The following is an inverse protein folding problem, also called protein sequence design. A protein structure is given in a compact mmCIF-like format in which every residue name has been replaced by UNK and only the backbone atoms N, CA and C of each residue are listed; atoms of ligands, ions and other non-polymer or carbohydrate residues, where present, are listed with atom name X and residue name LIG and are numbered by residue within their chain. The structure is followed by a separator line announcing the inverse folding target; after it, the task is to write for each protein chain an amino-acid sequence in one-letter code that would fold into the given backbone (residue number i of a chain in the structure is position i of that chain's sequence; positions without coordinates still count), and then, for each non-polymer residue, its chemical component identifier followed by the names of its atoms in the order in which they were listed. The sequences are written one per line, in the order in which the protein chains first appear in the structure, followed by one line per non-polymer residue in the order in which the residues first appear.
data_IF_673999932974
#
_entry.id   IF_673999932974
#
_cell.length_a   1.000
_cell.length_b   1.000
_cell.length_c   1.000
_cell.angle_alpha   90.00
_cell.angle_beta   90.00
_cell.angle_gamma   90.00
#
_symmetry.space_group_name_H-M   'P 1'
#
loop_
_entity.id
_entity.type
_entity.pdbx_description
1 polymer ?
#
# COMPACT_ATOMS: atom_id res chain seq x y z
N UNK A 1 -12.37 -17.72 -0.51
CA UNK A 1 -12.55 -16.54 -0.45
C UNK A 1 -11.78 -15.85 1.04
N UNK A 2 -11.52 -16.62 1.83
CA UNK A 2 -10.77 -16.13 3.27
C UNK A 2 -9.30 -16.22 2.98
N UNK A 3 -8.73 -17.11 2.43
CA UNK A 3 -6.90 -17.17 1.95
C UNK A 3 -7.05 -15.68 1.14
N UNK A 4 -7.77 -15.43 0.04
CA UNK A 4 -7.79 -14.21 -0.62
C UNK A 4 -7.62 -12.82 0.46
N UNK A 5 -8.65 -12.73 1.44
CA UNK A 5 -9.11 -11.48 2.37
C UNK A 5 -7.67 -11.77 3.09
N UNK A 6 -6.92 -12.72 3.38
CA UNK A 6 -5.57 -12.93 4.46
C UNK A 6 -4.39 -12.47 3.86
N UNK A 7 -4.61 -12.56 2.11
CA UNK A 7 -3.16 -12.43 1.67
C UNK A 7 -3.21 -10.88 1.49
N UNK A 8 -4.52 -10.48 0.80
CA UNK A 8 -4.68 -9.04 0.65
C UNK A 8 -4.53 -8.38 1.66
N UNK A 9 -4.82 -8.30 3.08
CA UNK A 9 -4.59 -7.88 4.17
C UNK A 9 -2.92 -7.74 4.98
N UNK A 10 -2.15 -8.96 3.92
CA UNK A 10 -0.82 -9.26 4.63
C UNK A 10 0.06 -8.30 3.71
N UNK A 11 -0.12 -8.18 2.46
CA UNK A 11 0.30 -7.48 1.60
C UNK A 11 -0.10 -5.76 1.94
N UNK A 12 -0.82 -5.53 2.48
CA UNK A 12 -1.31 -4.31 2.35
C UNK A 12 -0.74 -3.48 3.93
N UNK A 13 -0.97 -4.96 5.11
CA UNK A 13 -0.25 -4.67 6.05
C UNK A 13 1.24 -4.17 5.66
N UNK A 14 2.18 -4.91 5.19
CA UNK A 14 3.27 -4.90 4.52
C UNK A 14 3.68 -3.21 3.98
N UNK A 15 2.55 -3.32 2.83
CA UNK A 15 2.77 -1.68 2.14
C UNK A 15 2.49 -0.46 3.47
N UNK A 16 1.63 -0.64 4.39
CA UNK A 16 1.46 0.20 5.47
C UNK A 16 2.63 0.58 6.22
N UNK A 17 3.18 -0.93 6.81
CA UNK A 17 4.49 -0.33 7.62
C UNK A 17 5.63 0.04 6.71
N UNK A 18 5.91 0.06 5.58
CA UNK A 18 6.94 0.74 4.64
C UNK A 18 6.84 2.27 4.39
N UNK A 19 5.39 2.55 4.02
CA UNK A 19 4.90 3.83 3.48
C UNK A 19 4.16 5.00 4.71
N UNK A 20 3.90 4.29 5.80
CA UNK A 20 2.87 5.43 6.56
C UNK A 20 3.48 6.63 6.98
N UNK A 21 5.41 6.22 7.27
CA UNK A 21 5.84 7.33 7.58
C UNK A 21 5.93 8.60 6.76
N UNK A 22 6.23 8.53 5.24
CA UNK A 22 5.70 8.64 3.98
C UNK A 22 4.53 9.67 3.83
N UNK A 23 3.50 8.34 3.96
CA UNK A 23 2.32 9.18 3.65
C UNK A 23 1.81 10.23 4.91
N UNK A 24 2.49 9.79 6.04
CA UNK A 24 2.26 10.69 7.31
C UNK A 24 2.93 12.19 6.80
N UNK A 25 4.57 12.11 6.08
CA UNK A 25 5.02 13.52 5.83
C UNK A 25 4.03 14.15 4.55
N UNK A 26 3.35 13.58 3.50
CA UNK A 26 3.11 14.09 2.67
C UNK A 26 1.06 14.72 2.93
N UNK A 27 0.58 14.33 4.63
CA UNK A 27 -0.14 14.78 4.70
C UNK A 27 -0.07 15.90 5.82
N UNK A 28 1.20 16.64 6.21
CA UNK A 28 1.33 17.58 6.84
C UNK A 28 1.85 18.46 5.82
N UNK A 29 2.08 18.04 4.26
CA UNK A 29 2.79 19.18 3.29
C UNK A 29 1.32 19.30 2.92
N UNK A 30 0.20 19.12 2.95
CA UNK A 30 -1.53 19.14 2.48
C UNK A 30 -2.07 20.31 3.53
N UNK A 31 -1.46 22.01 2.70
CA UNK A 31 -2.02 22.71 3.64
C UNK A 31 -3.99 22.77 3.78
N UNK A 32 -4.42 21.87 3.26
CA UNK A 32 -5.71 21.73 3.61
C UNK A 32 -6.02 20.73 4.75
N UNK A 33 -5.08 20.08 5.24
CA UNK A 33 -5.12 19.15 6.57
C UNK A 33 -5.08 19.90 7.83
N UNK A 34 -4.99 21.22 7.94
CA UNK A 34 -5.40 21.81 9.33
C UNK A 34 -5.89 21.53 10.46
N UNK A 35 -6.77 20.39 10.14
CA UNK A 35 -7.59 19.76 11.32
C UNK A 35 -7.16 18.05 11.07
N UNK A 36 -6.60 17.50 10.33
CA UNK A 36 -6.83 15.91 10.38
C UNK A 36 -6.15 15.30 11.32
N UNK A 37 -6.62 14.28 11.68
CA UNK A 37 -6.10 13.18 12.35
C UNK A 37 -4.96 12.71 11.73
N UNK A 38 -3.95 12.06 12.36
CA UNK A 38 -2.53 11.43 12.07
C UNK A 38 -3.22 10.35 11.57
N UNK A 39 -2.59 9.65 10.46
CA UNK A 39 -2.87 8.81 9.45
C UNK A 39 -2.92 7.21 10.19
N UNK A 40 -3.32 6.77 10.39
CA UNK A 40 -3.32 5.16 11.33
C UNK A 40 -2.94 4.63 10.69
N UNK A 41 -2.24 3.10 10.67
CA UNK A 41 -2.50 2.37 9.75
C UNK A 41 -3.65 1.35 9.58
N UNK A 42 -3.98 1.28 10.24
CA UNK A 42 -5.75 0.92 10.11
C UNK A 42 -6.40 1.93 8.60
N UNK A 43 -5.85 3.09 8.98
CA UNK A 43 -6.75 3.82 7.73
C UNK A 43 -5.94 3.75 6.41
N UNK A 44 -4.59 3.55 6.54
CA UNK A 44 -3.91 3.66 5.55
C UNK A 44 -3.84 2.18 4.86
N UNK A 45 -4.63 1.02 5.76
CA UNK A 45 -4.93 -0.17 4.94
C UNK A 45 -5.66 -0.14 4.65
N UNK A 46 -6.95 0.48 4.79
CA UNK A 46 -8.56 0.98 4.75
C UNK A 46 -8.76 1.94 3.41
N UNK A 47 -7.83 2.71 3.27
CA UNK A 47 -7.77 3.59 2.15
C UNK A 47 -7.26 2.95 1.02
N UNK A 48 -6.27 2.00 0.71
CA UNK A 48 -5.37 1.68 -0.47
C UNK A 48 -6.57 0.13 -1.02
N UNK A 49 -6.48 -0.05 -2.03
CA UNK A 49 -7.76 -0.90 -2.99
C UNK A 49 -6.94 -1.47 -3.81
N UNK A 50 -7.00 -2.50 -4.44
CA UNK A 50 -6.25 -3.35 -5.31
C UNK A 50 -6.69 -2.73 -6.32
N UNK A 51 -5.48 -2.48 -7.41
CA UNK A 51 -6.02 -2.08 -8.99
C UNK A 51 -5.63 -3.74 -9.82
N UNK A 52 -4.05 -4.13 -9.48
CA UNK A 52 -4.05 -4.99 -10.73
C UNK A 52 -2.55 -6.33 -9.96
N UNK A 53 -2.71 -7.24 -10.48
CA UNK A 53 -1.77 -8.28 -10.11
C UNK A 53 -0.97 -8.40 -11.05
N UNK A 54 0.26 -8.66 -10.82
CA UNK A 54 1.20 -9.54 -12.17
C UNK A 54 2.19 -10.38 -11.10
N UNK A 55 1.93 -11.60 -12.11
CA UNK A 55 2.77 -12.72 -11.42
C UNK A 55 3.70 -13.24 -12.73
N UNK A 56 5.22 -13.04 -12.29
CA UNK A 56 6.00 -13.69 -13.26
C UNK A 56 6.02 -15.47 -12.76
N UNK A 57 7.09 -16.03 -13.71
CA UNK A 57 7.16 -17.43 -14.19
C UNK A 57 8.05 -18.46 -13.06
N UNK A 58 9.18 -17.64 -11.96
CA UNK A 58 9.47 -17.58 -10.89
C UNK A 58 9.05 -17.65 -9.71
N UNK A 59 7.66 -17.15 -9.51
CA UNK A 59 6.51 -16.95 -8.67
C UNK A 59 6.64 -15.66 -7.90
N UNK A 60 8.04 -14.44 -8.32
CA UNK A 60 8.28 -12.96 -7.99
C UNK A 60 6.43 -12.80 -8.40
N UNK A 61 6.09 -11.62 -7.81
CA UNK A 61 4.92 -10.88 -8.22
C UNK A 61 4.89 -9.31 -7.81
N UNK A 62 4.01 -8.13 -8.50
CA UNK A 62 4.10 -6.93 -8.27
C UNK A 62 2.52 -6.52 -8.25
N UNK A 63 1.71 -6.49 -6.92
CA UNK A 63 0.53 -5.76 -6.72
C UNK A 63 0.56 -4.55 -6.59
N UNK A 64 -0.42 -3.68 -7.59
CA UNK A 64 -0.63 -2.00 -7.49
C UNK A 64 -1.78 -1.83 -7.22
N UNK A 65 -1.71 -1.42 -6.15
CA UNK A 65 -2.59 -0.16 -5.26
C UNK A 65 -3.06 0.52 -5.68
N UNK A 66 -4.30 1.27 -5.54
CA UNK A 66 -4.47 2.50 -5.96
C UNK A 66 -4.43 3.52 -4.26
N UNK A 67 -3.63 5.00 -4.12
CA UNK A 67 -3.04 5.00 -3.13
C UNK A 67 -4.10 5.41 -1.68
N UNK A 68 -5.46 5.84 -2.57
CA UNK A 68 -6.79 6.32 -2.14
C UNK A 68 -6.68 8.04 -1.71
N UNK A 69 -5.98 9.14 -2.10
CA UNK A 69 -5.84 9.99 -1.73
C UNK A 69 -4.46 9.90 -0.63
N UNK A 70 -3.70 9.17 -0.44
CA UNK A 70 -2.72 9.29 0.37
C UNK A 70 -1.48 9.77 -0.07
N UNK A 71 -0.99 9.46 -1.44
CA UNK A 71 0.12 10.04 -1.81
C UNK A 71 -0.22 11.07 -3.74
N UNK A 72 -1.69 11.43 -3.42
CA UNK A 72 -1.79 12.63 -4.31
C UNK A 72 -2.53 11.77 -5.68
N UNK A 73 -2.31 10.69 -5.96
CA UNK A 73 -2.94 10.00 -7.05
C UNK A 73 -1.42 9.19 -7.61
N UNK A 74 -0.55 8.59 -6.82
CA UNK A 74 0.53 7.76 -6.92
C UNK A 74 -0.42 6.53 -6.99
N UNK A 75 1.14 5.42 -7.38
CA UNK A 75 0.55 4.15 -7.37
C UNK A 75 1.55 3.05 -6.54
N UNK A 76 0.83 2.65 -4.99
CA UNK A 76 1.61 1.79 -4.54
C UNK A 76 1.99 0.34 -5.38
N UNK A 77 3.10 0.05 -4.95
CA UNK A 77 3.79 -0.97 -5.79
C UNK A 77 4.08 -1.98 -4.73
N UNK A 78 3.97 -3.38 -4.45
CA UNK A 78 4.09 -3.69 -3.19
C UNK A 78 4.91 -5.24 -4.43
N UNK A 79 6.61 -5.57 -3.88
CA UNK A 79 6.92 -6.59 -4.80
C UNK A 79 7.17 -7.64 -3.54
N UNK A 80 6.88 -9.08 -4.21
CA UNK A 80 7.04 -10.36 -3.13
C UNK A 80 7.19 -11.54 -4.41
N UNK A 81 6.93 -12.52 -3.48
CA UNK A 81 6.93 -13.85 -3.99
C UNK A 81 5.66 -14.74 -3.58
N UNK A 82 5.19 -15.61 -4.02
CA UNK A 82 4.32 -16.70 -4.00
C UNK A 82 4.40 -17.28 -2.75
N UNK A 83 6.04 -17.53 -2.20
CA UNK A 83 6.26 -18.29 -0.84
C UNK A 83 5.67 -17.86 0.36
N UNK A 84 5.10 -16.04 0.30
CA UNK A 84 4.56 -15.44 1.07
C UNK A 84 5.89 -13.98 1.76
N UNK A 85 6.78 -14.44 0.73
CA UNK A 85 8.00 -13.27 1.25
C UNK A 85 7.42 -12.35 0.13
N UNK A 86 7.62 -10.77 1.08
CA UNK A 86 7.59 -9.21 0.82
C UNK A 86 8.84 -8.97 0.21
N UNK A 87 9.20 -8.18 -0.51
CA UNK A 87 10.68 -7.58 -0.66
C UNK A 87 10.76 -6.17 -0.32
N UNK A 88 10.13 -5.68 -1.45
CA UNK A 88 9.80 -4.26 -1.02
C UNK A 88 8.65 -3.43 -1.20
N UNK A 89 8.14 -2.33 -1.32
CA UNK A 89 6.65 -1.56 -1.31
C UNK A 89 6.95 -0.01 -1.57
N UNK A 90 6.85 0.67 -2.54
CA UNK A 90 7.30 1.91 -3.24
C UNK A 90 6.16 2.57 -3.66
N UNK A 91 5.99 3.77 -3.92
CA UNK A 91 5.47 4.71 -4.87
C UNK A 91 6.09 4.96 -6.21
N UNK A 92 5.01 4.97 -7.20
CA UNK A 92 5.41 5.70 -8.66
C UNK A 92 4.50 6.21 -9.42
N UNK A 93 4.49 7.13 -10.02
CA UNK A 93 3.83 7.67 -10.58
C UNK A 93 4.28 9.27 -11.60
#
# INVERSE_FOLDING_TARGET
MQEQAKWDSSIKSFAANQLIDLAKDWQEQDESAEEQEELTMNQFISRISLESLHVYPEGEFEVYYHDGDLFWGHVIIVKGNINGTFHDAHIAG
#
